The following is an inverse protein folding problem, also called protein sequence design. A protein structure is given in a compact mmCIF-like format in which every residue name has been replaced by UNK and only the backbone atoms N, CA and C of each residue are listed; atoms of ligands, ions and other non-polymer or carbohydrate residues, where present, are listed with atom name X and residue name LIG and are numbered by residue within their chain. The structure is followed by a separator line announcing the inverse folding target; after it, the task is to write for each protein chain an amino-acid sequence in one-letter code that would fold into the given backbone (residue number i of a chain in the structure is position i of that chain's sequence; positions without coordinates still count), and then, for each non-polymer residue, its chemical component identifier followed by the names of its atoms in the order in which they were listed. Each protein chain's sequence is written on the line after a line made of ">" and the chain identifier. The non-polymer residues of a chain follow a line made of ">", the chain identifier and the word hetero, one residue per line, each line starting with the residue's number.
data_IF_606686988765
#
_entry.id   IF_606686988765
#
_cell.length_a   1.000
_cell.length_b   1.000
_cell.length_c   1.000
_cell.angle_alpha   90.00
_cell.angle_beta   90.00
_cell.angle_gamma   90.00
#
_symmetry.space_group_name_H-M   'P 1'
#
loop_
_entity.id
_entity.type
_entity.pdbx_description
1 polymer ?
#
# COMPACT_ATOMS: atom_id res chain seq x y z
N UNK A 1 -7.94 31.15 7.07
CA UNK A 1 -6.33 31.46 7.32
C UNK A 1 -6.03 30.20 6.41
N UNK A 2 -5.83 29.48 7.78
CA UNK A 2 -4.88 28.60 7.33
C UNK A 2 -5.28 26.96 6.75
N UNK A 3 -6.29 27.05 6.21
CA UNK A 3 -6.77 26.01 4.71
C UNK A 3 -6.16 26.70 3.80
N UNK A 4 -6.17 27.74 3.53
CA UNK A 4 -6.04 28.59 2.42
C UNK A 4 -4.30 28.65 2.13
N UNK A 5 -3.30 28.81 3.65
CA UNK A 5 -2.08 29.01 3.26
C UNK A 5 -1.42 27.61 3.06
N UNK A 6 -2.04 26.31 3.57
CA UNK A 6 -2.01 25.36 3.34
C UNK A 6 -2.58 24.60 1.61
N UNK A 7 -3.10 25.31 1.33
CA UNK A 7 -3.35 24.82 -0.47
C UNK A 7 -2.87 25.79 -0.99
N UNK A 8 -1.87 26.92 -0.75
CA UNK A 8 -0.59 27.08 -1.08
C UNK A 8 0.69 26.88 -1.20
N UNK A 9 0.96 25.80 -0.70
CA UNK A 9 1.69 24.81 -0.22
C UNK A 9 2.46 25.38 0.84
N UNK A 10 2.50 26.45 1.56
CA UNK A 10 3.13 26.83 3.28
C UNK A 10 3.45 25.80 4.07
N UNK A 11 4.66 25.65 4.25
CA UNK A 11 5.01 24.89 5.03
C UNK A 11 4.52 25.42 6.73
N UNK A 12 3.48 24.36 7.43
CA UNK A 12 2.95 25.31 8.90
C UNK A 12 2.08 23.79 9.28
N UNK A 13 1.85 24.00 11.22
CA UNK A 13 1.50 23.00 11.39
C UNK A 13 -0.12 23.28 11.90
N UNK A 14 -0.57 22.12 11.50
CA UNK A 14 -2.18 22.21 12.01
C UNK A 14 -2.87 21.88 13.24
N UNK A 15 -1.83 22.39 14.27
CA UNK A 15 -2.47 21.82 15.84
C UNK A 15 -2.37 22.93 16.48
N UNK A 16 -1.86 24.10 16.14
CA UNK A 16 -2.54 25.08 16.73
C UNK A 16 -3.67 26.06 16.31
N UNK A 17 -3.84 26.26 15.16
CA UNK A 17 -4.96 26.32 14.49
C UNK A 17 -6.54 25.53 14.58
N UNK A 18 -6.02 24.05 15.18
CA UNK A 18 -7.33 23.57 15.33
C UNK A 18 -7.60 23.67 17.05
N UNK A 19 -6.68 23.74 17.44
CA UNK A 19 -6.76 24.69 18.63
C UNK A 19 -7.49 25.71 19.16
N UNK A 20 -7.20 26.60 18.48
CA UNK A 20 -7.80 28.03 18.41
C UNK A 20 -9.24 27.52 18.22
N UNK A 21 -9.85 26.86 17.14
CA UNK A 21 -11.03 26.54 15.85
C UNK A 21 -11.58 26.04 17.47
N UNK A 22 -11.32 25.05 17.93
CA UNK A 22 -12.24 24.21 18.81
C UNK A 22 -12.25 25.15 20.57
N UNK A 23 -11.58 25.69 20.86
CA UNK A 23 -11.55 26.94 21.90
C UNK A 23 -12.34 27.53 21.90
N UNK A 24 -12.24 28.26 20.43
CA UNK A 24 -13.70 29.50 19.96
C UNK A 24 -14.85 28.81 19.76
N UNK A 25 -15.44 26.89 19.59
CA UNK A 25 -16.30 26.79 19.30
C UNK A 25 -16.73 26.42 20.70
N UNK A 26 -15.82 26.24 21.44
CA UNK A 26 -16.37 25.58 22.96
C UNK A 26 -16.91 26.62 23.54
N UNK A 27 -16.08 27.64 23.59
CA UNK A 27 -16.85 29.14 23.95
C UNK A 27 -17.55 30.06 23.38
N UNK A 28 -17.96 29.30 22.38
CA UNK A 28 -19.46 30.17 21.52
C UNK A 28 -20.71 29.07 22.04
N UNK A 29 -20.59 27.92 22.65
CA UNK A 29 -21.21 26.94 22.66
C UNK A 29 -21.49 27.17 24.30
N UNK A 30 -20.29 27.79 25.34
CA UNK A 30 -20.56 27.56 26.63
C UNK A 30 -21.52 29.08 26.83
N UNK A 31 -20.87 30.43 25.47
CA UNK A 31 -21.99 31.55 26.44
C UNK A 31 -22.88 31.41 26.09
N UNK A 32 -23.93 30.60 24.54
CA UNK A 32 -24.89 30.93 24.45
C UNK A 32 -25.68 29.73 25.53
N UNK A 33 -25.03 28.27 26.36
CA UNK A 33 -25.67 27.46 27.72
C UNK A 33 -25.75 28.77 28.25
N UNK A 34 -24.70 29.59 28.94
CA UNK A 34 -25.08 30.69 29.79
C UNK A 34 -25.90 31.52 29.71
N UNK A 35 -26.04 31.95 28.10
CA UNK A 35 -27.40 32.98 28.30
C UNK A 35 -29.06 32.60 28.06
N UNK A 36 -29.39 30.67 27.99
CA UNK A 36 -30.19 30.40 28.59
C UNK A 36 -30.66 29.75 29.86
N UNK A 37 -29.36 30.13 30.63
CA UNK A 37 -29.45 29.70 32.16
C UNK A 37 -28.82 28.17 32.37
N UNK A 38 -28.39 27.81 31.49
CA UNK A 38 -27.96 26.21 31.60
C UNK A 38 -26.40 26.39 31.98
N UNK A 39 -25.77 25.62 33.09
CA UNK A 39 -24.52 24.75 33.27
C UNK A 39 -23.71 26.36 33.73
N UNK A 40 -24.47 27.22 34.63
CA UNK A 40 -23.76 28.51 34.91
C UNK A 40 -22.39 28.62 35.15
N UNK A 41 -21.30 27.45 35.59
CA UNK A 41 -20.41 26.74 36.17
C UNK A 41 -19.53 26.24 35.42
N UNK A 42 -19.69 26.14 33.92
CA UNK A 42 -19.09 24.81 32.97
C UNK A 42 -18.34 25.89 32.15
N UNK A 43 -17.65 26.95 32.23
CA UNK A 43 -17.39 27.77 31.02
C UNK A 43 -16.12 26.81 30.87
N UNK A 44 -15.46 26.84 31.53
CA UNK A 44 -13.87 26.85 31.24
C UNK A 44 -13.66 25.27 30.90
N UNK A 45 -14.62 24.31 31.35
CA UNK A 45 -14.62 22.91 30.87
C UNK A 45 -15.42 22.77 29.37
N UNK A 46 -16.22 23.48 29.22
CA UNK A 46 -16.93 23.31 27.73
C UNK A 46 -15.86 24.11 26.69
N UNK A 47 -15.45 24.72 26.86
CA UNK A 47 -13.71 25.40 26.31
C UNK A 47 -12.65 24.65 25.87
N UNK A 48 -12.39 23.91 27.01
CA UNK A 48 -11.28 23.00 27.29
C UNK A 48 -11.70 21.82 26.38
N UNK A 49 -13.19 21.29 26.56
CA UNK A 49 -13.65 20.09 25.51
C UNK A 49 -13.62 20.59 24.41
N UNK A 50 -13.94 21.39 24.02
CA UNK A 50 -13.86 22.02 22.55
C UNK A 50 -12.93 22.21 21.95
N UNK A 51 -11.66 22.31 22.45
CA UNK A 51 -10.57 22.70 22.08
C UNK A 51 -10.00 20.93 22.03
N UNK A 52 -9.86 20.26 22.89
CA UNK A 52 -9.37 18.66 22.94
C UNK A 52 -10.01 17.99 21.83
N UNK A 53 -11.02 18.45 21.54
CA UNK A 53 -12.06 17.68 20.78
C UNK A 53 -11.77 17.43 19.27
N UNK A 54 -11.72 18.87 18.74
CA UNK A 54 -11.78 19.18 17.41
C UNK A 54 -9.83 19.20 17.02
N UNK A 55 -9.11 19.21 17.75
CA UNK A 55 -7.60 18.84 17.70
C UNK A 55 -7.51 17.75 17.85
N UNK A 56 -7.97 16.93 18.78
CA UNK A 56 -7.94 15.24 18.62
C UNK A 56 -8.29 14.12 17.31
N UNK A 57 -9.22 15.09 17.24
CA UNK A 57 -9.83 14.41 15.52
C UNK A 57 -8.92 15.09 14.62
N UNK A 58 -8.57 16.38 14.60
CA UNK A 58 -7.75 16.74 13.72
C UNK A 58 -6.46 16.20 13.34
N UNK A 59 -5.56 16.12 14.22
CA UNK A 59 -4.23 14.99 14.77
C UNK A 59 -4.28 13.18 14.74
N UNK A 60 -5.78 12.73 15.04
CA UNK A 60 -5.47 11.57 15.04
C UNK A 60 -5.73 10.73 16.68
N UNK A 61 -5.14 11.90 17.33
CA UNK A 61 -4.06 11.19 18.42
C UNK A 61 -5.15 11.47 19.97
N UNK A 62 -6.11 10.96 20.28
CA UNK A 62 -6.80 10.75 21.50
C UNK A 62 -6.42 10.73 22.71
N UNK A 63 -5.21 10.15 22.86
CA UNK A 63 -5.13 9.15 24.34
C UNK A 63 -3.89 10.91 24.81
N UNK A 64 -3.06 11.15 23.22
CA UNK A 64 -1.91 12.14 23.72
C UNK A 64 -2.57 13.67 24.33
N UNK A 65 -3.94 13.98 23.31
CA UNK A 65 -4.97 15.38 24.07
C UNK A 65 -5.21 14.98 25.53
N UNK A 66 -5.92 13.43 25.68
CA UNK A 66 -6.19 13.76 26.98
C UNK A 66 -4.93 14.29 28.15
N UNK A 67 -4.25 13.88 27.75
CA UNK A 67 -2.76 13.68 28.28
C UNK A 67 -2.18 15.34 28.80
N UNK A 68 -2.43 15.71 27.39
CA UNK A 68 -2.09 17.35 27.22
C UNK A 68 -2.91 17.95 28.10
N UNK A 69 -4.24 18.02 27.90
CA UNK A 69 -5.31 18.47 28.41
C UNK A 69 -5.01 18.47 30.25
N UNK A 70 -4.45 17.26 30.73
CA UNK A 70 -4.53 17.22 32.20
C UNK A 70 -2.75 18.14 32.72
N UNK A 71 -1.96 17.85 31.57
CA UNK A 71 -0.88 18.50 31.96
C UNK A 71 -0.98 20.14 31.67
N UNK A 72 -1.82 20.71 30.46
CA UNK A 72 -1.63 21.88 30.92
C UNK A 72 -2.63 22.53 31.71
N UNK A 73 -3.57 22.13 32.44
CA UNK A 73 -4.73 22.46 33.38
C UNK A 73 -4.81 21.98 34.76
N UNK A 74 -3.59 20.77 35.15
CA UNK A 74 -3.08 20.49 35.83
C UNK A 74 -4.05 19.58 36.66
N UNK A 75 -5.12 19.11 36.14
CA UNK A 75 -6.30 18.78 36.83
C UNK A 75 -7.19 17.44 35.79
N UNK A 76 -7.34 16.59 36.95
CA UNK A 76 -7.59 15.31 35.65
C UNK A 76 -9.59 15.49 35.84
N UNK A 77 -10.19 16.32 36.31
CA UNK A 77 -11.60 16.60 36.30
C UNK A 77 -11.50 17.18 34.94
N UNK A 78 -11.07 18.09 34.50
CA UNK A 78 -11.18 18.88 32.62
C UNK A 78 -10.62 17.44 32.00
N UNK A 79 -9.46 16.49 32.09
CA UNK A 79 -8.94 15.76 31.57
C UNK A 79 -10.25 14.47 31.21
N UNK A 80 -10.53 14.60 32.21
CA UNK A 80 -11.91 13.09 32.20
C UNK A 80 -12.98 13.60 31.31
N UNK A 81 -13.73 15.25 31.44
CA UNK A 81 -14.89 15.62 30.74
C UNK A 81 -14.28 15.90 29.18
N UNK A 82 -13.31 16.24 29.02
CA UNK A 82 -12.66 16.11 27.56
C UNK A 82 -12.63 14.83 27.01
N UNK A 83 -12.38 13.56 27.91
CA UNK A 83 -12.26 12.27 27.19
C UNK A 83 -13.78 11.87 26.33
N UNK A 84 -15.00 12.36 27.02
CA UNK A 84 -16.05 12.18 26.38
C UNK A 84 -16.56 13.02 25.40
N UNK A 85 -15.98 13.99 25.13
CA UNK A 85 -15.82 15.17 23.98
C UNK A 85 -14.64 14.18 22.63
N UNK A 86 -13.89 14.54 23.13
CA UNK A 86 -12.65 13.69 21.93
C UNK A 86 -13.45 12.40 21.55
N UNK A 87 -13.92 11.58 22.50
CA UNK A 87 -14.46 10.20 22.30
C UNK A 87 -16.00 10.50 20.87
N UNK A 88 -16.64 10.93 21.00
CA UNK A 88 -18.04 11.90 20.22
C UNK A 88 -17.15 12.12 19.37
N UNK A 89 -16.19 13.00 19.30
CA UNK A 89 -15.52 13.89 17.73
C UNK A 89 -14.92 12.73 17.17
N UNK A 90 -14.14 11.79 17.64
CA UNK A 90 -12.99 11.19 17.00
C UNK A 90 -13.80 9.82 16.32
N UNK A 91 -14.67 9.48 17.02
CA UNK A 91 -15.90 8.28 16.45
C UNK A 91 -16.46 9.43 14.62
N UNK A 92 -17.23 9.93 15.31
CA UNK A 92 -17.43 11.23 14.29
C UNK A 92 -16.94 10.70 12.88
N UNK A 93 -15.58 11.64 13.41
CA UNK A 93 -14.19 11.84 12.45
C UNK A 93 -14.31 11.07 11.58
N UNK A 94 -14.03 9.34 12.57
CA UNK A 94 -13.61 8.00 11.47
C UNK A 94 -14.38 7.68 10.83
N UNK A 95 -15.61 7.45 11.14
CA UNK A 95 -16.81 7.27 10.52
C UNK A 95 -16.82 8.01 9.10
N UNK A 96 -16.39 9.19 9.00
CA UNK A 96 -17.26 10.09 8.12
C UNK A 96 -15.65 10.43 6.98
N UNK A 97 -14.72 10.66 7.54
CA UNK A 97 -12.93 11.11 7.16
C UNK A 97 -12.19 10.79 7.35
N UNK A 98 -12.07 9.55 8.06
CA UNK A 98 -10.96 9.06 8.33
C UNK A 98 -9.72 8.85 9.53
N UNK A 99 -8.77 8.78 10.23
CA UNK A 99 -8.49 8.63 11.47
C UNK A 99 -7.74 9.91 11.79
N UNK A 100 -7.08 10.53 10.58
CA UNK A 100 -6.30 12.23 11.02
C UNK A 100 -6.92 12.68 9.90
N UNK A 101 -6.21 13.75 9.86
CA UNK A 101 -6.00 15.02 8.67
C UNK A 101 -4.47 14.07 7.50
N UNK A 102 -3.70 13.71 8.58
CA UNK A 102 -2.69 13.71 7.69
C UNK A 102 -2.97 12.38 6.96
N UNK A 103 -3.97 11.03 7.13
CA UNK A 103 -4.23 9.94 6.26
C UNK A 103 -4.77 10.62 5.31
N UNK A 104 -5.44 11.58 5.05
CA UNK A 104 -6.53 11.90 3.76
C UNK A 104 -5.21 12.57 3.34
N UNK A 105 -3.92 13.49 3.57
CA UNK A 105 -3.08 13.95 2.44
C UNK A 105 -2.08 12.76 2.47
N UNK A 106 -1.77 11.89 2.74
CA UNK A 106 -1.05 10.32 2.62
C UNK A 106 -1.94 10.01 1.30
N UNK A 107 -3.57 9.02 1.36
CA UNK A 107 -3.96 9.06 0.27
C UNK A 107 -4.42 9.79 -0.75
N UNK A 108 -4.55 11.40 -0.91
CA UNK A 108 -3.94 12.14 -1.33
C UNK A 108 -2.80 12.21 -2.57
N UNK A 109 -1.84 11.48 -1.92
CA UNK A 109 -0.66 11.34 -2.82
C UNK A 109 -0.73 9.87 -3.45
N UNK A 110 -1.89 9.35 -2.96
CA UNK A 110 -1.58 7.63 -3.68
C UNK A 110 -0.28 6.65 -2.28
N UNK A 111 -0.74 7.27 -1.05
CA UNK A 111 -0.04 6.57 -0.63
C UNK A 111 -0.72 5.42 0.87
N UNK A 112 -1.14 4.77 0.22
CA UNK A 112 -1.47 3.76 1.35
C UNK A 112 -0.46 3.39 2.59
N UNK A 113 -0.84 3.89 3.59
CA UNK A 113 -0.45 3.74 4.53
C UNK A 113 -0.99 1.97 5.59
N UNK A 114 -2.40 1.85 4.59
CA UNK A 114 -3.36 1.13 5.80
C UNK A 114 -2.58 -0.46 5.96
N UNK A 115 -1.82 -1.05 5.34
CA UNK A 115 -1.36 -2.09 5.02
C UNK A 115 0.07 -1.83 6.02
N UNK A 116 0.01 -0.87 6.23
CA UNK A 116 1.56 -0.40 7.45
C UNK A 116 2.86 -0.35 6.97
N UNK A 117 4.43 -0.71 7.73
CA UNK A 117 5.54 -0.70 7.32
C UNK A 117 5.55 -1.66 5.63
N UNK A 118 5.07 -2.48 6.15
CA UNK A 118 5.44 -4.12 5.53
C UNK A 118 4.65 -3.46 4.01
N UNK A 119 3.29 -3.28 3.75
CA UNK A 119 2.93 -2.74 2.28
C UNK A 119 3.62 -1.83 1.82
N UNK A 120 3.71 -0.82 2.18
CA UNK A 120 4.79 0.05 1.46
C UNK A 120 5.87 -0.32 1.31
N UNK A 121 7.23 -1.11 1.95
CA UNK A 121 8.27 -1.74 1.50
C UNK A 121 7.82 -2.70 0.41
N UNK A 122 7.01 -3.28 0.39
CA UNK A 122 6.47 -4.44 -1.01
C UNK A 122 6.27 -3.27 -1.90
N UNK A 123 5.55 -2.26 -1.77
CA UNK A 123 4.90 -1.24 -2.85
C UNK A 123 6.53 -0.30 -3.35
N UNK A 124 7.39 0.02 -2.81
CA UNK A 124 8.53 0.52 -3.50
C UNK A 124 9.48 -0.47 -3.86
N UNK A 125 9.49 -1.55 -3.56
CA UNK A 125 10.67 -2.93 -3.79
C UNK A 125 10.22 -3.06 -5.40
N UNK A 126 11.24 -3.17 -6.17
CA UNK A 126 10.70 -3.94 -7.37
C UNK A 126 10.82 -5.67 -7.53
N UNK A 127 9.75 -6.47 -8.31
CA UNK A 127 9.46 -7.11 -8.53
C UNK A 127 10.70 -8.04 -9.13
N UNK A 128 11.55 -7.14 -10.36
CA UNK A 128 12.56 -7.28 -10.77
C UNK A 128 14.35 -7.54 -10.29
N UNK A 129 13.93 -7.02 -8.76
CA UNK A 129 15.43 -7.39 -7.85
C UNK A 129 15.34 -9.11 -7.38
N UNK A 130 13.92 -9.46 -7.53
CA UNK A 130 13.92 -11.37 -7.15
C UNK A 130 14.01 -12.27 -8.52
N UNK A 131 14.28 -11.74 -9.15
CA UNK A 131 13.50 -11.98 -10.49
C UNK A 131 14.64 -13.02 -10.80
N UNK A 132 14.96 -15.00 -11.14
CA UNK A 132 16.18 -15.20 -12.05
C UNK A 132 16.35 -14.79 -13.21
N UNK A 133 17.74 -15.05 -13.45
CA UNK A 133 18.38 -14.69 -14.54
C UNK A 133 18.21 -15.84 -15.81
N UNK A 134 18.23 -16.53 -15.05
CA UNK A 134 18.72 -18.08 -15.47
C UNK A 134 17.20 -18.70 -16.51
N UNK A 135 16.80 -18.56 -17.54
CA UNK A 135 15.18 -19.04 -17.87
C UNK A 135 15.79 -20.06 -19.67
N UNK A 136 15.40 -20.79 -19.65
CA UNK A 136 15.61 -21.61 -21.23
C UNK A 136 14.08 -21.21 -21.85
N UNK A 137 14.86 -20.92 -23.20
CA UNK A 137 14.16 -19.86 -24.13
C UNK A 137 14.11 -20.65 -25.62
N UNK A 138 13.25 -20.65 -26.17
CA UNK A 138 13.13 -21.31 -27.69
C UNK A 138 12.36 -20.36 -28.76
N UNK A 139 12.99 -20.24 -30.03
CA UNK A 139 11.99 -19.49 -31.14
C UNK A 139 10.86 -20.13 -31.24
N UNK A 140 10.30 -19.16 -31.98
CA UNK A 140 8.41 -19.02 -32.17
C UNK A 140 8.37 -20.01 -33.60
N UNK A 141 9.73 -19.71 -34.40
CA UNK A 141 9.61 -20.80 -35.58
C UNK A 141 10.60 -22.19 -35.59
N UNK A 142 10.95 -22.56 -34.22
CA UNK A 142 11.05 -23.48 -33.98
C UNK A 142 10.37 -24.91 -33.78
N UNK A 143 10.74 -26.12 -34.36
CA UNK A 143 9.73 -27.31 -33.73
C UNK A 143 9.05 -27.51 -32.34
N UNK A 144 8.09 -28.55 -32.26
CA UNK A 144 7.80 -29.09 -30.81
C UNK A 144 8.61 -29.54 -30.33
N UNK A 145 9.40 -31.08 -31.15
CA UNK A 145 10.34 -31.57 -31.13
C UNK A 145 11.59 -31.16 -30.25
N UNK A 146 11.98 -29.73 -30.64
CA UNK A 146 12.93 -28.79 -30.05
C UNK A 146 12.66 -28.72 -29.01
N UNK A 147 11.44 -28.12 -28.58
CA UNK A 147 10.73 -27.77 -27.58
C UNK A 147 11.04 -28.66 -26.40
N UNK A 148 10.34 -30.39 -26.83
CA UNK A 148 10.14 -31.36 -25.96
C UNK A 148 12.25 -31.65 -25.70
N UNK A 149 12.77 -31.33 -26.36
CA UNK A 149 14.39 -31.32 -26.36
C UNK A 149 14.62 -30.67 -25.00
N UNK A 150 14.61 -29.49 -25.57
CA UNK A 150 14.87 -28.42 -24.52
C UNK A 150 14.49 -28.35 -22.86
N UNK A 151 13.10 -28.53 -22.96
CA UNK A 151 12.31 -28.65 -21.96
C UNK A 151 13.00 -30.06 -20.96
N UNK A 152 13.39 -31.35 -21.47
CA UNK A 152 14.35 -32.48 -20.96
C UNK A 152 15.09 -32.53 -20.48
N UNK A 153 16.46 -31.09 -21.50
CA UNK A 153 17.43 -30.76 -21.29
C UNK A 153 17.98 -29.99 -19.71
N UNK A 154 16.84 -28.83 -19.82
CA UNK A 154 16.85 -28.32 -18.71
C UNK A 154 16.11 -28.31 -17.77
N UNK A 155 15.32 -29.18 -17.47
CA UNK A 155 14.46 -29.89 -16.74
C UNK A 155 13.27 -29.52 -16.34
N UNK A 156 12.74 -28.38 -17.18
CA UNK A 156 11.88 -27.54 -16.91
C UNK A 156 10.71 -28.40 -17.51
N UNK A 157 9.57 -27.58 -16.89
CA UNK A 157 8.28 -28.01 -17.46
C UNK A 157 7.51 -26.70 -18.50
N UNK A 158 8.26 -25.25 -18.16
CA UNK A 158 7.98 -24.62 -19.06
C UNK A 158 8.98 -23.86 -20.01
N UNK A 159 8.44 -23.39 -20.92
CA UNK A 159 9.86 -22.11 -21.75
C UNK A 159 9.22 -21.10 -22.30
N UNK A 160 9.73 -20.24 -22.34
CA UNK A 160 9.81 -18.92 -22.58
C UNK A 160 10.21 -18.91 -24.32
N UNK A 161 8.91 -18.14 -25.26
CA UNK A 161 8.84 -18.38 -26.38
C UNK A 161 9.32 -16.81 -26.94
N UNK A 162 10.40 -16.44 -28.13
CA UNK A 162 10.69 -15.42 -27.94
C UNK A 162 11.12 -15.21 -29.97
N UNK A 163 10.99 -14.20 -30.87
CA UNK A 163 10.78 -14.07 -31.87
C UNK A 163 12.82 -13.96 -32.34
N UNK A 164 12.61 -13.86 -33.69
CA UNK A 164 14.06 -13.76 -34.13
C UNK A 164 14.31 -12.41 -33.70
N UNK A 165 13.99 -11.45 -33.29
CA UNK A 165 14.22 -10.12 -32.81
C UNK A 165 14.39 -10.43 -31.47
N UNK A 166 14.41 -11.38 -30.88
CA UNK A 166 14.78 -11.81 -29.45
C UNK A 166 13.51 -10.78 -28.47
N UNK A 167 11.99 -10.57 -29.08
CA UNK A 167 10.83 -10.10 -28.62
C UNK A 167 10.46 -11.22 -27.77
N UNK A 168 9.37 -11.29 -26.59
CA UNK A 168 8.88 -11.78 -26.00
C UNK A 168 7.72 -12.18 -26.64
N UNK A 169 7.08 -13.25 -27.30
CA UNK A 169 6.07 -13.45 -27.73
C UNK A 169 4.67 -14.49 -26.98
N UNK A 170 5.61 -15.16 -26.15
CA UNK A 170 4.54 -15.60 -25.18
C UNK A 170 5.32 -16.89 -24.57
N UNK A 171 4.92 -17.90 -23.67
CA UNK A 171 4.59 -19.42 -22.89
C UNK A 171 4.75 -20.12 -23.55
N UNK A 172 4.89 -21.44 -23.48
CA UNK A 172 4.66 -22.74 -23.09
C UNK A 172 5.17 -23.93 -22.26
N UNK A 173 3.92 -24.41 -22.26
CA UNK A 173 3.68 -25.52 -20.72
C UNK A 173 4.13 -27.07 -22.00
N UNK A 174 5.14 -27.62 -20.94
CA UNK A 174 4.94 -29.42 -21.60
C UNK A 174 3.48 -30.07 -21.50
N UNK A 175 3.02 -29.66 -21.22
CA UNK A 175 1.45 -30.49 -21.36
C UNK A 175 0.51 -29.78 -22.41
N UNK A 176 1.21 -28.76 -22.88
CA UNK A 176 0.37 -28.63 -24.00
C UNK A 176 0.63 -29.31 -25.27
N UNK A 177 2.38 -29.29 -25.33
CA UNK A 177 2.80 -30.55 -26.56
C UNK A 177 3.13 -31.54 -26.13
N UNK A 178 2.86 -32.34 -24.94
CA UNK A 178 2.61 -33.24 -24.76
C UNK A 178 1.79 -34.27 -25.73
N UNK A 179 2.73 -35.70 -26.18
CA UNK A 179 2.33 -36.58 -27.27
C UNK A 179 1.98 -35.75 -28.60
N UNK A 180 2.46 -34.89 -28.77
CA UNK A 180 2.41 -33.84 -29.88
C UNK A 180 3.55 -34.61 -30.83
N UNK A 181 3.45 -34.38 -32.45
CA UNK A 181 3.81 -34.77 -33.33
C UNK A 181 5.06 -34.04 -33.48
N UNK A 182 6.63 -34.40 -33.28
CA UNK A 182 7.79 -33.53 -33.13
C UNK A 182 8.29 -32.57 -34.00
N UNK A 183 7.30 -32.93 -35.36
CA UNK A 183 7.64 -31.92 -36.70
C UNK A 183 6.49 -31.18 -36.80
N UNK A 184 5.39 -30.91 -35.67
CA UNK A 184 4.96 -29.50 -35.92
C UNK A 184 5.43 -28.55 -35.59
N UNK A 185 4.77 -27.40 -36.01
CA UNK A 185 5.51 -26.08 -36.15
C UNK A 185 4.75 -25.74 -34.62
N UNK A 186 5.43 -24.55 -33.48
CA UNK A 186 5.16 -24.60 -32.50
C UNK A 186 4.30 -23.22 -32.01
N UNK A 187 4.48 -22.57 -32.85
CA UNK A 187 3.47 -21.66 -33.25
C UNK A 187 2.04 -21.64 -32.95
N UNK A 188 1.50 -22.91 -33.17
CA UNK A 188 -0.13 -23.32 -32.47
C UNK A 188 0.10 -23.53 -31.10
N UNK A 189 0.99 -23.77 -30.84
CA UNK A 189 0.52 -24.15 -29.03
C UNK A 189 1.26 -23.15 -28.19
N UNK A 190 1.64 -21.99 -28.45
CA UNK A 190 2.14 -20.72 -27.52
C UNK A 190 1.06 -20.33 -26.98
N UNK A 191 0.98 -19.89 -25.71
CA UNK A 191 0.14 -19.43 -25.08
C UNK A 191 0.61 -17.93 -24.98
N UNK A 192 -0.05 -16.96 -26.07
CA UNK A 192 0.42 -15.64 -26.32
C UNK A 192 -0.20 -14.81 -25.44
N UNK A 193 -1.45 -15.32 -24.45
CA UNK A 193 -2.15 -14.36 -23.71
C UNK A 193 -1.85 -15.14 -21.87
N UNK A 194 -0.28 -15.72 -21.85
CA UNK A 194 0.28 -15.94 -20.57
C UNK A 194 0.26 -14.65 -19.61
N UNK A 195 0.14 -14.59 -18.56
CA UNK A 195 0.27 -13.63 -17.53
C UNK A 195 1.71 -13.21 -17.29
N UNK A 196 2.07 -12.16 -17.10
CA UNK A 196 3.64 -11.17 -17.43
C UNK A 196 3.40 -9.99 -16.37
N UNK A 197 4.69 -10.06 -15.90
CA UNK A 197 4.98 -9.05 -14.83
C UNK A 197 5.83 -8.08 -15.87
N UNK A 198 5.95 -6.71 -15.48
CA UNK A 198 6.44 -5.68 -16.03
C UNK A 198 7.84 -5.75 -15.02
N UNK A 199 9.00 -5.37 -15.69
CA UNK A 199 9.91 -4.35 -14.92
C UNK A 199 9.45 -3.32 -14.17
N UNK A 200 8.75 -2.37 -14.00
CA UNK A 200 8.44 -1.47 -13.53
C UNK A 200 7.46 -1.65 -12.27
N UNK A 201 6.66 -2.79 -12.36
CA UNK A 201 6.15 -3.90 -10.82
C UNK A 201 6.76 -3.90 -10.00
N UNK A 202 5.80 -3.25 -9.21
CA UNK A 202 6.42 -3.93 -7.56
C UNK A 202 6.27 -4.60 -7.09
N UNK A 203 6.90 -5.31 -5.88
CA UNK A 203 6.78 -6.45 -5.36
C UNK A 203 5.39 -6.97 -4.69
N UNK A 204 4.28 -5.90 -4.54
CA UNK A 204 2.84 -5.89 -3.87
C UNK A 204 2.21 -6.35 -5.25
N UNK A 205 2.53 -5.57 -6.38
CA UNK A 205 2.00 -6.06 -7.53
C UNK A 205 1.88 -7.19 -8.20
N UNK A 206 3.63 -7.82 -8.31
CA UNK A 206 3.65 -9.06 -9.09
C UNK A 206 3.07 -9.74 -7.43
N UNK A 207 3.23 -9.80 -6.37
CA UNK A 207 2.35 -10.81 -6.18
C UNK A 207 0.72 -11.16 -6.46
N UNK A 208 0.40 -9.81 -6.23
CA UNK A 208 -1.29 -9.64 -6.48
C UNK A 208 -1.82 -10.20 -7.81
N UNK A 209 -0.49 -10.11 -9.05
CA UNK A 209 -0.85 -11.11 -9.98
C UNK A 209 -0.76 -12.55 -9.93
N UNK A 210 0.67 -12.70 -9.29
CA UNK A 210 0.31 -14.22 -9.16
C UNK A 210 -0.27 -15.04 -8.17
N UNK A 211 -1.07 -14.61 -7.27
CA UNK A 211 -1.78 -14.90 -6.71
C UNK A 211 -3.22 -15.59 -7.60
N UNK A 212 -3.25 -15.43 -9.02
CA UNK A 212 -4.02 -16.05 -9.77
C UNK A 212 -3.22 -16.74 -10.59
N UNK A 213 -2.14 -17.37 -10.84
CA UNK A 213 -1.01 -17.25 -11.94
C UNK A 213 -0.92 -18.73 -11.33
N UNK A 214 -0.80 -20.09 -12.49
CA UNK A 214 -0.54 -21.15 -12.72
C UNK A 214 0.36 -21.36 -13.70
N UNK A 215 1.33 -22.40 -12.91
CA UNK A 215 2.58 -22.42 -13.50
C UNK A 215 3.92 -22.49 -12.93
N UNK A 216 4.73 -22.67 -13.78
CA UNK A 216 6.66 -22.99 -12.71
C UNK A 216 7.31 -21.45 -12.96
N UNK A 217 6.78 -20.32 -13.47
CA UNK A 217 7.41 -19.28 -13.13
C UNK A 217 6.19 -17.78 -14.24
N UNK A 218 6.43 -17.04 -13.84
CA UNK A 218 6.07 -15.83 -15.12
C UNK A 218 7.13 -14.95 -15.23
N UNK A 219 7.21 -15.01 -16.57
CA UNK A 219 8.27 -13.90 -17.63
C UNK A 219 7.92 -12.53 -16.92
N UNK A 220 8.99 -11.91 -16.63
CA UNK A 220 9.10 -10.57 -16.37
C UNK A 220 9.92 -9.87 -17.64
N UNK A 221 9.17 -9.08 -18.56
CA UNK A 221 9.32 -8.40 -19.57
C UNK A 221 9.65 -6.76 -19.43
N UNK A 222 10.57 -6.12 -19.97
CA UNK A 222 10.24 -4.58 -20.35
C UNK A 222 9.43 -4.30 -20.80
N UNK A 223 8.90 -3.53 -20.50
CA UNK A 223 7.47 -2.43 -21.09
C UNK A 223 7.95 -2.02 -22.52
N UNK A 224 9.38 -1.46 -22.55
CA UNK A 224 9.12 -0.34 -23.53
C UNK A 224 10.05 -1.47 -24.81
N UNK A 225 10.76 -2.19 -24.77
CA UNK A 225 11.72 -3.24 -25.59
C UNK A 225 11.05 -4.30 -25.79
N UNK A 226 9.65 -4.85 -24.95
CA UNK A 226 9.24 -5.92 -25.13
C UNK A 226 9.95 -7.53 -25.17
N UNK A 227 10.90 -7.23 -24.19
CA UNK A 227 12.02 -8.38 -24.11
C UNK A 227 11.66 -9.04 -22.59
N UNK A 228 12.21 -10.02 -22.47
CA UNK A 228 11.82 -10.90 -21.45
C UNK A 228 13.21 -10.27 -20.75
N UNK A 229 13.31 -10.14 -19.15
CA UNK A 229 14.58 -9.04 -18.90
C UNK A 229 15.09 -10.64 -17.55
N UNK A 230 13.43 -11.66 -17.12
CA UNK A 230 13.99 -12.26 -15.89
C UNK A 230 12.81 -13.62 -16.09
N UNK A 231 12.69 -14.19 -15.01
CA UNK A 231 11.38 -15.33 -14.64
C UNK A 231 11.36 -15.05 -12.89
N UNK A 232 10.23 -15.00 -12.47
CA UNK A 232 9.85 -15.24 -11.19
C UNK A 232 8.88 -16.46 -10.91
N UNK A 233 9.41 -17.37 -10.05
CA UNK A 233 8.78 -18.44 -9.37
C UNK A 233 7.73 -17.58 -8.23
N UNK A 234 6.26 -18.14 -8.07
CA UNK A 234 5.86 -18.16 -6.77
C UNK A 234 6.28 -17.82 -5.47
N UNK A 235 7.62 -19.15 -5.32
CA UNK A 235 8.01 -19.37 -4.32
C UNK A 235 9.36 -18.03 -4.05
N UNK A 236 9.92 -18.19 -5.36
CA UNK A 236 10.80 -16.78 -5.61
C UNK A 236 10.05 -15.19 -4.85
N UNK A 237 8.52 -15.27 -5.04
CA UNK A 237 7.93 -14.03 -4.34
C UNK A 237 7.84 -14.02 -3.43
N UNK A 238 7.54 -15.35 -2.89
CA UNK A 238 7.13 -15.73 -1.21
C UNK A 238 8.24 -15.75 -0.69
N UNK A 239 9.54 -15.69 -0.73
CA UNK A 239 10.81 -15.79 0.02
C UNK A 239 10.97 -14.30 -0.27
N UNK A 240 10.86 -13.43 -0.99
CA UNK A 240 11.19 -12.17 -1.21
C UNK A 240 9.87 -11.49 -0.24
N UNK A 241 9.24 -11.51 0.34
CA UNK A 241 8.20 -11.32 0.74
C UNK A 241 8.52 -11.54 2.68
N UNK A 242 9.18 -12.98 3.01
CA UNK A 242 9.77 -13.48 3.99
C UNK A 242 10.62 -12.75 4.91
N UNK A 243 11.64 -12.67 3.65
CA UNK A 243 12.79 -11.60 3.15
C UNK A 243 12.84 -9.83 3.86
N UNK A 244 11.82 -9.42 3.22
CA UNK A 244 11.02 -8.53 3.38
C UNK A 244 10.57 -7.80 5.34
N UNK A 245 10.03 -8.80 5.19
CA UNK A 245 8.96 -9.07 6.76
C UNK A 245 10.15 -9.08 8.17
N UNK A 246 11.30 -9.79 7.40
CA UNK A 246 12.47 -10.23 8.59
C UNK A 246 13.38 -8.96 9.30
N UNK A 247 13.75 -8.27 7.65
CA UNK A 247 13.98 -6.88 7.82
C UNK A 247 13.27 -5.61 8.38
N UNK A 248 12.20 -5.59 8.39
CA UNK A 248 11.01 -4.90 9.12
C UNK A 248 11.38 -5.18 10.60
N UNK A 249 11.27 -6.59 11.10
CA UNK A 249 11.15 -6.90 12.24
C UNK A 249 12.66 -6.60 13.21
N UNK A 250 13.43 -6.74 12.29
CA UNK A 250 14.89 -6.21 12.87
C UNK A 250 15.17 -5.15 13.03
N UNK A 251 14.49 -4.16 12.49
CA UNK A 251 14.52 -2.82 12.51
C UNK A 251 13.78 -1.89 13.29
N UNK A 252 12.49 -2.67 13.87
CA UNK A 252 11.59 -2.64 15.01
C UNK A 252 12.29 -3.23 16.52
N UNK A 253 13.46 -4.09 16.10
CA UNK A 253 14.02 -4.41 17.77
C UNK A 253 15.24 -3.54 18.09
N UNK A 254 15.80 -2.18 16.98
CA UNK A 254 16.85 -1.82 17.68
C UNK A 254 16.01 -0.11 18.13
#
# INVERSE_FOLDING_TARGET
>A
ATSVSLSFGFFGGVFSPALLIGASAGAIVSSLLMHAGLLLNFEYALVICGMAAVTASVIGAPITMIILVIELTGSYVYGLAALVSIAVSVSFTQIRFGASYFDIQLDRRDINISEGRLGLYLSETLALDFCDKYFATINSNDSVGTAQETMSKHQCAELIVISDNNEFVGKIDAISILNKDPTEELDIYIDKECIRIFDTDSLSDAMKIASNFVGEFIPVVNEKENRVVGVISENALFSAYLDEQRKIIEMEKQ
#
